data_IF_642245292190
#
_entry.id   IF_642245292190
#
_cell.length_a   1.000
_cell.length_b   1.000
_cell.length_c   1.000
_cell.angle_alpha   90.00
_cell.angle_beta   90.00
_cell.angle_gamma   90.00
#
_symmetry.space_group_name_H-M   'P 1'
#
loop_
_entity.id
_entity.type
_entity.pdbx_description
1 polymer ?
#
# COMPACT_ATOMS: atom_id res chain seq x y z
N UNK A 1 -9.22 10.04 -10.05
CA UNK A 1 -8.66 9.13 -8.84
C UNK A 1 -7.66 8.76 -8.85
N UNK A 2 -6.92 8.14 -7.76
CA UNK A 2 -5.34 8.67 -7.63
C UNK A 2 -5.00 6.93 -7.90
N UNK A 3 -4.35 5.91 -8.04
CA UNK A 3 -4.12 4.76 -7.97
C UNK A 3 -2.38 4.61 -7.21
N UNK A 4 -2.75 4.20 -6.04
CA UNK A 4 -1.58 3.91 -5.21
C UNK A 4 -1.32 2.70 -4.99
N UNK A 5 -0.21 1.73 -4.89
CA UNK A 5 0.18 0.34 -4.65
C UNK A 5 1.19 0.35 -3.53
N UNK A 6 0.82 -0.13 -2.25
CA UNK A 6 1.61 -0.30 -1.45
C UNK A 6 1.92 -1.45 -1.77
N UNK A 7 3.50 -1.58 -0.81
CA UNK A 7 4.00 -2.95 -1.10
C UNK A 7 5.65 -3.42 -0.50
N UNK A 8 6.35 -3.92 -0.27
CA UNK A 8 7.79 -3.95 0.78
C UNK A 8 8.76 -4.66 0.21
N UNK A 9 9.64 -4.51 0.16
CA UNK A 9 11.09 -5.42 -0.43
C UNK A 9 10.73 -6.60 0.41
N UNK A 10 10.37 -6.53 1.84
CA UNK A 10 10.53 -7.74 2.42
C UNK A 10 9.23 -8.90 3.39
N UNK A 11 9.19 -9.30 3.81
CA UNK A 11 7.77 -9.91 4.61
C UNK A 11 8.25 -9.18 6.02
N UNK A 12 7.02 -8.64 6.81
CA UNK A 12 7.45 -8.82 8.21
C UNK A 12 7.52 -7.01 8.55
N UNK A 13 7.69 -6.19 7.23
CA UNK A 13 7.74 -4.72 7.44
C UNK A 13 6.27 -4.02 7.57
N UNK A 14 5.17 -4.75 8.01
CA UNK A 14 4.25 -4.16 8.47
C UNK A 14 3.16 -3.45 7.26
N UNK A 15 3.41 -4.12 6.06
CA UNK A 15 2.66 -3.53 4.83
C UNK A 15 1.04 -3.82 5.25
N UNK A 16 0.48 -4.80 5.65
CA UNK A 16 -0.53 -4.98 5.41
C UNK A 16 -1.39 -3.72 6.50
N UNK A 17 -0.62 -3.64 7.85
CA UNK A 17 -1.05 -2.86 9.04
C UNK A 17 -1.53 -1.35 8.26
N UNK A 18 0.04 -0.85 7.77
CA UNK A 18 -0.13 0.42 7.54
C UNK A 18 -1.04 0.53 6.37
N UNK A 19 -1.16 0.11 5.26
CA UNK A 19 -2.01 0.12 4.30
C UNK A 19 -3.47 0.25 4.55
N UNK A 20 -4.34 -0.65 6.04
CA UNK A 20 -5.30 -0.65 6.11
C UNK A 20 -5.38 0.72 7.28
N UNK A 21 -4.06 1.03 8.24
CA UNK A 21 -4.43 2.21 8.58
C UNK A 21 -4.39 3.79 7.96
N UNK A 22 -3.41 3.86 6.28
CA UNK A 22 -3.63 4.71 5.65
C UNK A 22 -4.92 4.61 4.63
N UNK A 23 -5.60 3.59 4.96
CA UNK A 23 -7.28 3.53 4.00
C UNK A 23 -7.94 4.05 4.72
N UNK A 24 -7.79 4.21 5.76
CA UNK A 24 -8.72 4.58 7.16
C UNK A 24 -8.61 5.97 7.04
N UNK A 25 -6.99 6.42 7.30
CA UNK A 25 -6.96 7.88 7.19
C UNK A 25 -7.51 8.99 6.03
N UNK A 26 -6.98 7.89 5.04
CA UNK A 26 -7.33 8.68 4.01
C UNK A 26 -9.28 9.20 4.14
N UNK A 27 -10.40 7.65 4.29
CA UNK A 27 -11.60 7.34 4.45
C UNK A 27 -12.20 9.10 5.51
N UNK A 28 -10.97 9.11 6.89
CA UNK A 28 -11.50 10.12 7.79
C UNK A 28 -10.92 11.15 7.44
N UNK A 29 -10.39 11.83 6.30
CA UNK A 29 -9.93 12.86 5.25
C UNK A 29 -11.27 13.51 4.39
N UNK A 30 -12.18 12.31 4.77
CA UNK A 30 -13.08 12.65 3.76
C UNK A 30 -13.31 12.24 2.28
N UNK A 31 -12.25 11.54 1.82
CA UNK A 31 -12.01 10.77 1.01
C UNK A 31 -12.89 9.42 0.25
N UNK A 32 -13.09 9.40 -1.10
CA UNK A 32 -14.03 8.09 -1.22
C UNK A 32 -12.89 6.87 -1.65
N UNK A 33 -13.03 6.15 -0.82
CA UNK A 33 -11.37 5.16 -0.96
C UNK A 33 -12.20 3.61 -1.23
N UNK A 34 -10.98 3.01 -2.24
CA UNK A 34 -11.76 1.14 -2.86
C UNK A 34 -10.25 1.22 -2.12
N UNK A 35 -10.46 0.28 -1.47
CA UNK A 35 -8.88 -0.67 -0.73
C UNK A 35 -9.24 -2.02 -1.42
N UNK A 36 -8.16 -2.66 -2.06
CA UNK A 36 -8.30 -3.62 -3.13
C UNK A 36 -6.69 -4.63 -2.45
N UNK A 37 -7.38 -6.16 -1.75
CA UNK A 37 -6.46 -6.90 -1.51
C UNK A 37 -5.95 -8.03 -2.27
N UNK A 38 -4.72 -7.12 -2.94
CA UNK A 38 -4.44 -7.98 -4.05
C UNK A 38 -3.56 -9.79 -3.42
N UNK A 39 -3.28 -9.48 -2.30
CA UNK A 39 -2.61 -10.85 -1.46
C UNK A 39 -3.75 -12.17 -1.42
N UNK A 40 -3.23 -13.43 -2.20
CA UNK A 40 -4.23 -14.12 -2.00
C UNK A 40 -4.26 -14.93 -0.74
N UNK A 41 -5.36 -15.70 -0.45
CA UNK A 41 -5.57 -16.88 0.36
C UNK A 41 -5.44 -16.41 1.99
N UNK A 42 -5.25 -15.26 2.48
CA UNK A 42 -4.83 -14.64 3.94
C UNK A 42 -6.10 -13.88 4.36
N UNK A 43 -6.90 -12.17 3.43
CA UNK A 43 -8.10 -12.11 3.44
C UNK A 43 -7.59 -11.12 4.68
N UNK A 44 -6.00 -10.61 5.17
CA UNK A 44 -5.69 -9.89 5.90
C UNK A 44 -6.32 -8.27 6.30
N UNK A 45 -7.06 -8.09 4.78
CA UNK A 45 -7.62 -6.84 5.53
C UNK A 45 -9.23 -6.60 5.71
N UNK A 46 -9.78 -8.04 5.53
CA UNK A 46 -10.90 -8.08 6.00
C UNK A 46 -10.81 -7.99 8.22
N UNK A 47 -10.04 -8.70 8.14
CA UNK A 47 -9.32 -8.95 9.63
C UNK A 47 -9.01 -7.10 10.78
N UNK A 48 -8.06 -6.36 9.03
CA UNK A 48 -7.45 -5.60 9.94
C UNK A 48 -8.56 -4.04 9.92
N UNK A 49 -9.44 -4.82 9.20
CA UNK A 49 -10.72 -3.58 9.14
C UNK A 49 -12.17 -4.15 9.80
N UNK A 50 -11.63 -5.34 10.62
CA UNK A 50 -12.64 -5.27 11.52
C UNK A 50 -14.22 -5.98 10.63
N UNK A 51 -13.91 -6.65 9.66
CA UNK A 51 -14.95 -7.29 8.36
C UNK A 51 -15.30 -8.69 8.81
N UNK A 52 -16.58 -8.71 9.75
CA UNK A 52 -16.76 -10.12 9.97
C UNK A 52 -17.34 -10.99 8.88
N UNK A 53 -18.38 -10.30 7.99
CA UNK A 53 -18.71 -10.88 7.10
C UNK A 53 -17.88 -11.37 6.03
N UNK A 54 -17.51 -12.70 5.60
CA UNK A 54 -16.44 -12.60 4.11
C UNK A 54 -17.76 -12.14 2.60
N UNK A 55 -17.43 -11.93 1.72
CA UNK A 55 -17.64 -11.42 0.29
C UNK A 55 -17.72 -12.72 -0.27
N UNK A 56 -19.54 -12.78 -0.83
CA UNK A 56 -19.32 -13.92 -1.59
C UNK A 56 -18.28 -14.16 -3.05
N UNK A 57 -18.14 -12.80 -3.50
CA UNK A 57 -16.71 -12.89 -4.33
C UNK A 57 -15.80 -12.23 -4.05
N UNK A 58 -14.90 -11.91 -4.54
CA UNK A 58 -13.27 -11.47 -4.05
C UNK A 58 -13.21 -11.30 -5.51
N UNK A 59 -11.41 -10.69 -5.56
CA UNK A 59 -10.84 -9.66 -6.87
C UNK A 59 -10.59 -10.62 -7.67
N UNK A 60 -10.38 -12.15 -7.39
CA UNK A 60 -10.14 -12.84 -8.66
C UNK A 60 -11.51 -13.05 -9.26
N UNK A 61 -12.57 -13.14 -8.95
CA UNK A 61 -14.11 -13.30 -9.60
C UNK A 61 -14.34 -11.88 -10.45
N UNK A 62 -14.26 -10.46 -9.90
CA UNK A 62 -14.22 -9.71 -10.89
C UNK A 62 -13.52 -9.67 -11.52
N UNK A 63 -12.17 -9.90 -11.90
CA UNK A 63 -11.31 -9.47 -12.89
C UNK A 63 -11.32 -10.69 -13.72
N UNK A 64 -11.68 -11.96 -13.72
CA UNK A 64 -12.71 -12.89 -14.06
C UNK A 64 -13.67 -12.70 -14.81
N UNK A 65 -14.57 -11.72 -14.10
CA UNK A 65 -15.82 -11.80 -15.38
C UNK A 65 -17.15 -12.42 -14.76
N UNK A 66 -16.74 -12.93 -13.44
CA UNK A 66 -17.89 -14.23 -12.30
C UNK A 66 -18.50 -13.59 -11.82
N UNK A 67 -18.65 -11.62 -11.63
CA UNK A 67 -19.30 -10.73 -10.85
C UNK A 67 -19.43 -9.73 -11.60
N UNK A 68 -20.27 -8.98 -11.32
CA UNK A 68 -20.77 -7.55 -11.22
C UNK A 68 -19.50 -6.95 -10.08
N UNK A 69 -19.27 -5.30 -10.25
CA UNK A 69 -18.12 -5.05 -9.40
C UNK A 69 -18.89 -4.96 -7.60
N UNK A 70 -20.58 -4.15 -7.77
CA UNK A 70 -21.23 -4.06 -6.89
C UNK A 70 -21.45 -5.51 -5.82
N UNK A 71 -21.15 -6.58 -6.64
CA UNK A 71 -21.22 -7.71 -6.08
C UNK A 71 -20.18 -8.29 -5.05
N UNK A 72 -19.07 -7.69 -5.73
CA UNK A 72 -17.53 -8.05 -4.77
C UNK A 72 -17.26 -7.27 -3.87
N UNK A 73 -18.19 -5.81 -3.80
CA UNK A 73 -17.75 -4.65 -2.57
C UNK A 73 -18.12 -5.21 -1.55
N UNK A 74 -17.15 -5.09 -0.49
CA UNK A 74 -17.55 -4.89 1.34
C UNK A 74 -17.55 -3.71 1.96
N UNK A 75 -19.05 -2.91 1.93
CA UNK A 75 -19.12 -1.51 2.85
C UNK A 75 -17.60 -2.44 4.28
N UNK A 76 -16.94 -1.63 4.58
CA UNK A 76 -16.62 -1.41 5.86
C UNK A 76 -17.42 -0.14 6.64
N UNK A 77 -17.29 -0.53 8.24
CA UNK A 77 -17.84 0.63 9.20
C UNK A 77 -17.18 1.92 9.36
N UNK A 78 -16.08 2.20 8.31
CA UNK A 78 -15.70 3.47 8.20
C UNK A 78 -16.33 4.01 7.27
N UNK A 79 -16.98 5.20 7.07
CA UNK A 79 -17.57 5.85 6.33
C UNK A 79 -16.40 6.58 4.91
N UNK A 80 -16.76 5.67 3.73
CA UNK A 80 -15.82 6.15 2.85
C UNK A 80 -14.96 5.32 2.21
N UNK A 81 -14.99 4.42 3.36
CA UNK A 81 -14.12 3.22 2.68
C UNK A 81 -14.88 1.76 2.60
N UNK A 82 -14.88 1.35 1.41
CA UNK A 82 -15.15 -0.04 0.84
C UNK A 82 -13.76 -1.28 0.55
N UNK A 83 -14.18 -1.94 0.93
CA UNK A 83 -12.86 -3.21 1.11
C UNK A 83 -13.19 -4.32 -0.55
N UNK A 84 -12.25 -4.91 -1.47
CA UNK A 84 -12.56 -5.70 -2.60
C UNK A 84 -11.53 -6.59 -1.99
N UNK A 85 -12.26 -7.80 -1.55
CA UNK A 85 -11.28 -8.62 -1.01
C UNK A 85 -10.22 -9.39 -1.35
N UNK A 86 -9.07 -10.02 -0.82
CA UNK A 86 -8.48 -10.84 -1.71
C UNK A 86 -8.51 -12.25 -2.37
N UNK A 87 -7.95 -12.63 -3.01
CA UNK A 87 -8.50 -13.91 -4.30
C UNK A 87 -8.24 -15.19 -2.45
N UNK A 88 -9.09 -15.98 -2.92
CA UNK A 88 -9.22 -17.08 -2.51
C UNK A 88 -8.17 -18.25 -2.53
N UNK A 89 -7.89 -18.29 -4.21
CA UNK A 89 -7.12 -19.15 -4.44
C UNK A 89 -5.47 -18.77 -4.41
N UNK A 90 -4.75 -19.23 -3.94
CA UNK A 90 -3.25 -18.86 -3.34
C UNK A 90 -2.53 -18.82 -4.33
N UNK A 91 -2.39 -19.72 -5.82
CA UNK A 91 -2.34 -19.42 -6.91
C UNK A 91 -2.48 -18.29 -8.11
N UNK A 92 -3.66 -17.52 -7.75
CA UNK A 92 -3.89 -16.61 -8.72
C UNK A 92 -3.34 -15.28 -8.75
N UNK A 93 -2.99 -15.13 -9.69
CA UNK A 93 -2.38 -14.00 -10.51
C UNK A 93 -2.95 -12.77 -11.33
N UNK A 94 -3.28 -11.67 -11.27
CA UNK A 94 -4.15 -11.14 -11.92
C UNK A 94 -3.28 -10.21 -13.48
N UNK A 95 -4.32 -10.47 -14.21
CA UNK A 95 -3.84 -10.36 -15.80
C UNK A 95 -3.88 -8.72 -16.00
N UNK A 96 -2.78 -8.05 -16.09
CA UNK A 96 -2.21 -6.89 -16.39
C UNK A 96 -3.90 -5.94 -16.68
N UNK A 97 -3.97 -6.40 -18.40
CA UNK A 97 -4.44 -5.90 -19.34
C UNK A 97 -6.24 -5.90 -18.27
N UNK A 98 -6.24 -6.99 -17.03
CA UNK A 98 -7.82 -6.56 -16.68
C UNK A 98 -7.31 -5.85 -15.58
N UNK A 99 -6.80 -5.56 -15.05
CA UNK A 99 -6.20 -4.33 -13.85
C UNK A 99 -6.02 -3.24 -14.58
N UNK A 100 -5.51 -2.84 -15.68
CA UNK A 100 -6.10 -1.97 -16.09
C UNK A 100 -7.06 -1.44 -16.73
N UNK A 101 -8.20 -2.23 -16.81
CA UNK A 101 -9.50 -2.09 -17.29
C UNK A 101 -10.27 -1.75 -16.01
N UNK A 102 -10.09 -2.32 -15.11
CA UNK A 102 -10.52 -1.97 -13.83
C UNK A 102 -10.52 -1.06 -13.50
N UNK A 103 -9.17 -0.25 -13.61
CA UNK A 103 -9.11 1.02 -13.29
C UNK A 103 -9.65 2.11 -14.00
N UNK A 104 -9.58 1.89 -15.40
CA UNK A 104 -10.00 2.99 -15.95
C UNK A 104 -11.90 3.02 -15.67
N UNK A 105 -12.02 1.68 -15.96
CA UNK A 105 -13.73 1.85 -15.68
C UNK A 105 -13.83 2.21 -14.19
N UNK A 106 -13.47 2.27 -13.04
CA UNK A 106 -13.40 3.23 -11.86
C UNK A 106 -12.96 4.32 -11.59
N UNK A 107 -11.71 4.53 -12.75
CA UNK A 107 -11.94 6.05 -12.91
C UNK A 107 -12.72 6.92 -13.66
N UNK A 108 -14.06 6.38 -14.50
CA UNK A 108 -14.84 6.48 -15.03
C UNK A 108 -16.65 6.90 -14.11
N UNK A 109 -16.57 6.28 -13.32
CA UNK A 109 -17.43 6.60 -12.12
C UNK A 109 -17.72 7.61 -11.33
N UNK A 110 -16.19 7.89 -11.00
CA UNK A 110 -16.18 9.17 -10.26
C UNK A 110 -16.88 8.78 -8.51
N UNK A 111 -17.16 7.79 -8.65
CA UNK A 111 -17.23 7.07 -7.37
C UNK A 111 -16.61 6.86 -6.08
N UNK A 112 -15.32 6.70 -6.56
CA UNK A 112 -13.79 6.58 -5.42
C UNK A 112 -12.81 8.03 -6.18
N UNK A 113 -12.61 8.34 -5.45
CA UNK A 113 -10.85 9.65 -5.75
C UNK A 113 -9.65 9.03 -5.34
N UNK A 114 -9.63 7.61 -4.07
CA UNK A 114 -8.50 6.55 -4.04
C UNK A 114 -9.07 5.58 -4.27
N UNK A 115 -8.06 4.83 -4.96
CA UNK A 115 -7.82 3.28 -5.32
C UNK A 115 -6.42 2.93 -5.06
N UNK A 116 -6.54 2.24 -3.32
CA UNK A 116 -5.42 1.73 -3.09
C UNK A 116 -5.22 0.24 -2.58
N UNK A 117 -4.32 -0.41 -3.34
CA UNK A 117 -3.74 -1.56 -3.20
C UNK A 117 -2.92 -2.17 -2.26
N UNK A 118 -3.45 -3.45 -2.10
CA UNK A 118 -2.50 -3.67 -0.95
C UNK A 118 -1.77 -5.15 -1.84
N UNK A 119 -0.64 -5.26 -1.52
CA UNK A 119 0.28 -5.54 -2.53
C UNK A 119 1.42 -6.67 -1.67
N UNK A 120 1.10 -7.71 -1.53
CA UNK A 120 2.64 -8.45 -0.51
C UNK A 120 3.75 -8.14 -1.36
N UNK A 121 4.93 -8.64 -0.53
CA UNK A 121 5.79 -7.94 -0.86
C UNK A 121 6.72 -8.74 -2.06
N UNK A 122 7.31 -8.56 -2.80
CA UNK A 122 7.95 -9.57 -3.74
C UNK A 122 8.13 -8.82 -5.12
N UNK A 123 8.82 -9.87 -6.11
CA UNK A 123 9.25 -9.08 -7.56
C UNK A 123 8.49 -10.37 -8.11
N UNK A 124 7.20 -10.07 -8.59
CA UNK A 124 6.75 -11.73 -9.59
C UNK A 124 5.96 -11.51 -10.52
N UNK A 125 5.54 -12.27 -10.65
CA UNK A 125 3.92 -12.18 -11.69
C UNK A 125 3.06 -11.33 -11.03
N UNK A 126 2.68 -11.66 -10.21
CA UNK A 126 1.77 -11.01 -9.04
C UNK A 126 1.81 -9.79 -9.16
N UNK A 127 3.01 -8.87 -8.59
CA UNK A 127 3.20 -7.83 -8.97
C UNK A 127 3.62 -7.07 -10.46
N UNK A 128 3.63 -7.84 -10.91
CA UNK A 128 3.45 -7.83 -12.65
C UNK A 128 2.28 -7.53 -13.24
N UNK A 129 1.27 -8.13 -13.05
CA UNK A 129 0.09 -7.72 -13.18
C UNK A 129 -0.48 -6.30 -12.23
N UNK A 130 0.11 -6.22 -11.34
CA UNK A 130 -0.65 -4.78 -10.66
C UNK A 130 0.04 -3.65 -11.22
N UNK A 131 1.35 -3.59 -11.99
CA UNK A 131 1.73 -2.40 -12.50
C UNK A 131 0.53 -1.25 -12.99
N UNK A 132 -0.12 -2.01 -13.94
CA UNK A 132 -1.28 -0.66 -14.48
C UNK A 132 -2.01 0.21 -13.28
N UNK A 133 -1.76 -0.68 -12.01
CA UNK A 133 -2.50 0.01 -11.13
C UNK A 133 -1.20 1.11 -9.79
N UNK A 134 -0.40 0.80 -10.67
CA UNK A 134 0.61 1.76 -9.83
C UNK A 134 1.26 3.14 -10.45
N UNK A 135 0.19 3.92 -10.70
CA UNK A 135 0.51 5.34 -10.68
C UNK A 135 1.15 5.75 -9.93
N UNK A 136 1.32 5.31 -8.45
CA UNK A 136 1.94 5.68 -7.09
C UNK A 136 2.33 4.01 -6.78
N UNK A 137 3.59 4.62 -6.28
CA UNK A 137 4.23 2.38 -5.66
C UNK A 137 4.66 3.30 -4.45
N UNK A 138 4.21 3.18 -3.29
CA UNK A 138 4.75 2.97 -2.12
C UNK A 138 5.51 2.12 -1.26
N UNK A 139 6.77 1.34 -1.09
CA UNK A 139 7.67 0.79 -0.97
C UNK A 139 7.59 0.88 1.13
N UNK A 140 7.27 0.23 1.40
CA UNK A 140 7.21 0.20 3.32
C UNK A 140 9.26 -0.59 3.24
N UNK A 141 9.56 -0.24 4.35
CA UNK A 141 10.71 -0.64 4.75
C UNK A 141 11.24 -0.62 6.22
N UNK A 142 11.88 -1.05 6.99
CA UNK A 142 12.23 -0.72 8.30
C UNK A 142 13.66 -0.62 8.25
N UNK A 143 14.07 0.42 9.28
CA UNK A 143 15.59 1.01 9.13
C UNK A 143 16.62 -0.06 9.89
N UNK A 144 16.67 -1.26 9.01
CA UNK A 144 17.62 -2.01 9.31
C UNK A 144 18.97 -3.12 7.78
N UNK A 145 19.52 -3.34 7.81
CA UNK A 145 20.48 -3.29 6.58
C UNK A 145 19.61 -4.18 5.28
N UNK A 146 19.04 -5.35 6.43
CA UNK A 146 18.11 -6.59 5.12
C UNK A 146 17.27 -5.98 4.44
N UNK A 147 16.41 -4.89 5.30
CA UNK A 147 15.21 -4.09 4.93
C UNK A 147 15.46 -3.18 3.85
N UNK A 148 16.28 -2.69 3.66
CA UNK A 148 17.05 -1.58 2.78
C UNK A 148 17.46 -2.07 1.66
N UNK A 149 18.11 -3.21 1.77
CA UNK A 149 18.76 -3.77 0.23
C UNK A 149 17.71 -4.16 -0.24
N UNK A 150 16.70 -5.36 0.92
CA UNK A 150 15.43 -5.58 0.09
C UNK A 150 14.48 -4.55 -0.90
N UNK A 151 14.57 -3.76 0.14
CA UNK A 151 14.02 -2.33 -0.54
C UNK A 151 14.48 -2.08 -1.81
N UNK A 152 15.17 -1.80 -1.87
CA UNK A 152 16.00 -1.03 -2.98
C UNK A 152 16.18 -2.23 -4.17
N UNK A 153 16.72 -3.41 -4.07
CA UNK A 153 16.24 -4.26 -4.88
C UNK A 153 14.63 -4.24 -5.70
N UNK A 154 13.81 -4.20 -4.74
CA UNK A 154 12.54 -3.98 -4.77
C UNK A 154 12.30 -2.79 -6.05
N UNK A 155 12.64 -1.64 -5.52
CA UNK A 155 12.39 -0.44 -6.21
C UNK A 155 13.30 -0.59 -7.49
N UNK A 156 14.49 -1.07 -7.48
CA UNK A 156 15.25 -1.40 -8.92
C UNK A 156 14.22 -2.22 -9.87
N UNK A 157 13.39 -2.96 -9.43
CA UNK A 157 12.65 -3.87 -10.10
C UNK A 157 11.74 -3.65 -10.85
N UNK A 158 10.74 -2.62 -9.86
CA UNK A 158 9.64 -1.63 -10.48
C UNK A 158 9.76 -0.94 -11.24
N UNK A 159 11.34 -0.37 -10.97
CA UNK A 159 11.30 1.10 -12.18
C UNK A 159 12.01 0.27 -13.27
N UNK A 160 12.58 -0.64 -13.48
CA UNK A 160 13.08 -1.27 -14.71
C UNK A 160 11.55 -1.79 -15.36
N UNK A 161 10.09 -2.37 -14.62
CA UNK A 161 9.04 -2.19 -15.08
C UNK A 161 8.10 -1.56 -15.63
N UNK A 162 8.65 -0.28 -16.02
CA UNK A 162 8.32 1.26 -15.90
C UNK A 162 7.62 1.81 -14.86
N UNK A 163 7.37 1.38 -13.44
CA UNK A 163 7.05 2.61 -12.31
C UNK A 163 7.96 3.77 -12.34
N UNK A 164 7.37 4.95 -12.38
CA UNK A 164 7.69 5.84 -11.92
C UNK A 164 7.46 6.84 -10.83
N UNK A 165 6.24 6.74 -10.20
CA UNK A 165 6.44 7.49 -8.84
C UNK A 165 6.80 6.96 -7.75
N UNK A 166 8.00 6.50 -7.04
CA UNK A 166 8.29 5.88 -5.98
C UNK A 166 8.70 6.30 -4.58
N UNK A 167 7.61 5.99 -3.98
CA UNK A 167 8.15 7.09 -2.60
C UNK A 167 8.21 5.74 -1.82
N UNK A 168 8.85 5.66 -0.55
CA UNK A 168 8.69 5.23 0.61
C UNK A 168 8.37 5.66 2.05
N UNK A 169 8.17 4.87 2.38
CA UNK A 169 7.52 4.81 4.32
C UNK A 169 8.17 3.96 4.90
N UNK A 170 8.92 4.54 5.60
CA UNK A 170 10.11 4.07 7.15
C UNK A 170 9.21 4.06 8.33
N UNK A 171 8.88 2.76 8.62
CA UNK A 171 8.26 2.11 9.49
C UNK A 171 8.69 1.51 10.73
N UNK A 172 8.16 1.34 12.05
CA UNK A 172 8.77 0.67 13.05
C UNK A 172 9.96 2.20 13.46
N UNK A 173 10.18 2.95 13.25
CA UNK A 173 11.98 3.70 13.67
C UNK A 173 11.92 4.41 14.62
N UNK A 174 12.47 3.74 15.04
CA UNK A 174 13.21 4.10 16.56
C UNK A 174 13.77 5.03 16.91
N UNK A 175 14.09 6.00 17.91
CA UNK A 175 14.54 6.98 18.11
C UNK A 175 16.10 7.47 17.65
N UNK A 176 16.74 6.86 17.64
CA UNK A 176 18.20 6.58 17.52
C UNK A 176 18.35 5.44 16.05
N UNK A 177 19.29 5.77 14.80
CA UNK A 177 19.75 5.05 13.74
C UNK A 177 20.36 4.08 14.29
N UNK A 178 19.86 2.94 14.00
CA UNK A 178 21.27 1.21 14.41
C UNK A 178 22.80 1.90 13.60
N UNK A 179 23.38 1.57 14.72
CA UNK A 179 25.27 1.51 14.52
C UNK A 179 25.55 1.06 13.59
N UNK A 180 25.35 -0.20 12.96
CA UNK A 180 25.29 -1.24 12.55
C UNK A 180 24.93 -0.89 11.02
N UNK A 181 23.89 0.47 10.64
CA UNK A 181 22.81 0.77 9.42
C UNK A 181 24.26 0.62 8.13
N UNK A 182 25.23 0.75 8.29
CA UNK A 182 25.68 1.03 7.18
C UNK A 182 25.97 2.46 6.20
N UNK A 183 25.07 3.30 6.65
CA UNK A 183 24.95 4.46 6.00
C UNK A 183 24.95 5.86 6.80
N UNK A 184 25.51 6.75 6.79
CA UNK A 184 25.78 8.15 7.42
C UNK A 184 24.30 8.50 8.34
N UNK A 185 23.33 8.45 7.26
CA UNK A 185 22.48 9.42 7.60
C UNK A 185 20.83 8.78 6.55
N UNK A 186 19.62 8.99 6.70
CA UNK A 186 18.48 8.53 6.08
C UNK A 186 18.59 8.90 4.58
N UNK A 187 19.19 10.20 4.53
CA UNK A 187 19.06 10.37 3.14
C UNK A 187 19.96 9.78 2.15
N UNK A 188 21.05 8.89 2.63
CA UNK A 188 21.78 8.15 1.55
C UNK A 188 21.31 6.74 1.73
N UNK A 189 20.17 6.59 2.71
CA UNK A 189 19.24 5.20 2.66
C UNK A 189 18.40 5.44 1.50
N UNK A 190 17.74 6.67 1.66
CA UNK A 190 16.89 7.16 0.46
C UNK A 190 17.15 6.98 -1.07
N UNK A 191 18.41 7.43 -1.30
CA UNK A 191 19.52 7.25 -2.48
C UNK A 191 19.52 5.92 -3.30
N UNK A 192 20.30 5.30 -1.87
CA UNK A 192 20.14 3.69 -2.22
C UNK A 192 19.16 3.03 -2.27
N UNK A 193 17.45 2.78 -2.11
CA UNK A 193 16.19 2.67 -2.24
C UNK A 193 16.34 3.33 -3.80
N UNK A 194 16.32 4.31 -4.26
CA UNK A 194 15.72 5.01 -4.98
C UNK A 194 14.63 5.46 -5.16
N UNK A 195 13.97 5.81 -4.02
CA UNK A 195 12.77 6.72 -4.05
C UNK A 195 12.75 7.60 -2.78
N UNK A 196 11.31 8.55 -3.26
CA UNK A 196 11.38 9.43 -2.05
C UNK A 196 10.44 9.38 -1.09
N UNK A 197 11.08 9.93 0.31
CA UNK A 197 10.71 9.68 1.42
C UNK A 197 8.94 10.18 1.34
N UNK A 198 8.39 9.34 1.73
CA UNK A 198 6.82 9.50 1.99
C UNK A 198 6.74 10.12 3.17
N UNK A 199 6.45 9.22 3.95
CA UNK A 199 6.29 9.22 5.86
C UNK A 199 7.56 8.28 6.66
N UNK A 200 7.64 8.60 8.10
CA UNK A 200 8.30 7.66 8.86
C UNK A 200 7.11 7.52 9.96
N UNK A 201 7.03 5.98 10.12
CA UNK A 201 6.21 5.56 11.43
C UNK A 201 6.78 5.26 12.41
N UNK A 202 6.80 5.67 13.43
CA UNK A 202 7.43 5.56 14.81
C UNK A 202 7.28 4.47 15.68
N UNK A 203 8.07 3.53 15.92
CA UNK A 203 7.86 2.27 16.98
C UNK A 203 6.74 2.32 17.61
N UNK A 204 5.88 1.62 18.06
CA UNK A 204 5.01 1.29 19.05
C UNK A 204 3.65 2.76 18.79
N UNK A 205 3.74 3.04 17.07
CA UNK A 205 2.74 3.98 16.92
C UNK A 205 1.55 3.07 16.44
N UNK A 206 0.37 3.70 17.49
CA UNK A 206 -0.97 2.93 17.05
C UNK A 206 -1.64 3.48 15.54
N UNK A 207 -1.14 2.75 14.83
CA UNK A 207 -1.38 3.12 13.09
C UNK A 207 -2.76 3.59 12.60
N UNK A 208 -3.95 3.27 13.79
CA UNK A 208 -5.56 3.42 13.17
C UNK A 208 -5.72 4.74 13.21
N UNK A 209 -4.77 5.32 14.52
CA UNK A 209 -4.94 6.54 14.87
C UNK A 209 -3.89 7.70 15.14
N UNK A 210 -2.48 6.77 14.31
CA UNK A 210 -1.21 7.82 14.46
C UNK A 210 -1.32 9.19 13.47
N UNK A 211 -0.32 10.02 13.92
CA UNK A 211 -0.65 11.07 13.38
C UNK A 211 0.47 11.12 12.10
N UNK A 212 1.44 10.03 12.21
CA UNK A 212 2.49 9.45 10.93
C UNK A 212 1.52 9.12 9.91
N UNK A 213 0.62 8.30 10.28
CA UNK A 213 -0.55 7.41 8.98
C UNK A 213 -1.29 8.57 8.39
N UNK A 214 -1.93 9.50 9.50
CA UNK A 214 -2.44 10.84 8.48
C UNK A 214 -1.54 11.08 7.65
N UNK A 215 -0.92 11.89 8.14
CA UNK A 215 0.30 12.55 7.32
C UNK A 215 0.32 11.81 5.94
N UNK A 216 1.04 10.67 6.10
CA UNK A 216 1.20 9.96 4.74
C UNK A 216 0.12 9.85 3.77
N UNK A 217 -1.28 9.59 4.37
CA UNK A 217 -2.96 9.87 4.22
C UNK A 217 -2.64 11.31 3.09
N UNK A 218 -2.36 12.19 4.00
CA UNK A 218 -2.34 13.64 3.51
C UNK A 218 -1.75 13.75 1.88
N UNK A 219 -0.34 13.18 2.21
CA UNK A 219 0.81 13.60 0.93
C UNK A 219 0.20 12.52 -0.14
N UNK A 220 -0.17 11.45 0.33
CA UNK A 220 -0.84 10.66 -0.81
C UNK A 220 -1.81 10.95 -1.76
N UNK A 221 -2.42 12.70 -1.16
CA UNK A 221 -3.79 13.32 -1.33
C UNK A 221 -2.37 14.60 -2.19
N UNK A 222 -1.67 14.70 -1.91
CA UNK A 222 -0.84 16.07 -2.30
C UNK A 222 -0.87 17.36 -1.84
N UNK A 223 -0.90 17.02 -0.26
CA UNK A 223 -1.30 18.05 0.53
C UNK A 223 -0.14 18.42 1.11
N UNK A 224 0.55 19.66 1.56
CA UNK A 224 1.68 19.56 1.99
C UNK A 224 1.63 19.62 3.68
N UNK A 225 2.40 18.73 4.37
CA UNK A 225 2.42 18.45 5.25
C UNK A 225 3.79 18.36 6.08
N UNK A 226 4.12 18.51 7.42
CA UNK A 226 5.60 18.61 7.69
C UNK A 226 5.94 17.21 8.01
N UNK A 227 7.14 16.63 7.63
CA UNK A 227 7.89 15.15 8.40
C UNK A 227 7.58 15.30 9.63
N UNK A 228 6.85 13.83 10.73
CA UNK A 228 7.26 13.94 11.90
C UNK A 228 8.57 14.02 12.27
N UNK A 229 9.20 14.49 13.46
CA UNK A 229 10.26 14.43 13.85
C UNK A 229 10.57 13.02 14.60
N UNK A 230 10.98 11.74 14.11
CA UNK A 230 10.90 10.63 15.00
C UNK A 230 12.36 10.75 15.66
N UNK A 231 13.50 11.40 14.86
CA UNK A 231 14.54 11.52 15.64
C UNK A 231 14.47 12.61 16.42
N UNK A 232 15.24 12.65 17.78
CA UNK A 232 15.78 13.97 18.25
C UNK A 232 17.30 13.85 18.18
N UNK A 233 17.99 14.94 17.53
CA UNK A 233 19.11 15.04 17.71
C UNK A 233 19.93 14.62 18.57
#
# INVERSE_FOLDING_TARGET
MRSIVMTAGCSGCGTAAVTAAVARQLALQGKKVLLVEAAAGLRRMNRLLEIREEGLFDFSDLLEGRCALENALLPTHIAGLTLLQGPSAIDWVPQAARVQLLREELSGTEQYEVLLWYCPPGAGALQKGLLPAAETLVLLTEVTPQSIEAAAKTADWWAGQGARNLRTVFNRVGRRLPRDLGYPHLDAVLDAIGARLLGMIPEGADLPYSAATGNIAARLCGESCPLLAVYRP
#
